data_IF_655078255607
#
_entry.id   IF_655078255607
#
_cell.length_a   1.000
_cell.length_b   1.000
_cell.length_c   1.000
_cell.angle_alpha   90.00
_cell.angle_beta   90.00
_cell.angle_gamma   90.00
#
_symmetry.space_group_name_H-M   'P 1'
#
loop_
_entity.id
_entity.type
_entity.pdbx_description
1 polymer ?
#
# COMPACT_ATOMS: atom_id res chain seq x y z
N UNK A 1 32.24 -4.85 0.10
CA UNK A 1 32.07 -4.63 -1.19
C UNK A 1 32.76 -3.87 -1.72
N UNK A 2 33.48 -4.81 -2.98
CA UNK A 2 33.89 -3.75 -4.03
C UNK A 2 33.21 -3.05 -5.26
N UNK A 3 32.91 -1.94 -5.21
CA UNK A 3 32.35 -1.17 -6.32
C UNK A 3 33.66 -0.61 -7.18
N UNK A 4 34.30 -1.85 -8.18
CA UNK A 4 35.27 -1.39 -9.13
C UNK A 4 35.11 -0.24 -10.05
N UNK A 5 35.18 1.06 -10.49
CA UNK A 5 35.32 2.14 -11.57
C UNK A 5 36.00 2.98 -10.68
N UNK A 6 37.40 3.17 -11.42
CA UNK A 6 37.93 4.27 -11.22
C UNK A 6 37.39 5.49 -11.65
N UNK A 7 36.25 5.22 -12.30
CA UNK A 7 35.72 6.52 -12.94
C UNK A 7 34.27 7.45 -12.70
N UNK A 8 33.85 6.72 -10.90
CA UNK A 8 32.80 7.25 -10.59
C UNK A 8 33.35 7.88 -9.20
N UNK A 9 32.81 9.53 -9.38
CA UNK A 9 33.20 10.29 -8.84
C UNK A 9 32.35 10.39 -7.34
N UNK A 10 32.73 10.62 -6.54
CA UNK A 10 31.91 10.46 -4.97
C UNK A 10 31.96 11.45 -4.25
N UNK A 11 30.77 12.28 -3.75
CA UNK A 11 30.26 13.18 -2.90
C UNK A 11 29.83 12.98 -1.67
N UNK A 12 30.52 13.20 -0.53
CA UNK A 12 29.89 13.14 0.62
C UNK A 12 29.02 14.26 0.85
N UNK A 13 27.98 14.40 1.81
CA UNK A 13 26.69 15.49 1.87
C UNK A 13 27.40 16.07 3.27
N UNK A 14 27.74 15.28 3.97
CA UNK A 14 28.07 15.64 5.40
C UNK A 14 29.50 15.03 5.83
N UNK A 15 30.53 15.70 5.34
CA UNK A 15 32.05 15.58 5.36
C UNK A 15 31.96 15.77 7.67
N UNK A 16 30.85 15.65 8.27
CA UNK A 16 31.55 15.53 9.86
C UNK A 16 30.74 14.20 10.33
N UNK A 17 30.17 13.37 9.72
CA UNK A 17 30.44 11.88 9.81
C UNK A 17 31.48 11.31 8.93
N UNK A 18 31.73 11.30 7.94
CA UNK A 18 32.63 10.88 7.48
C UNK A 18 33.32 11.27 6.11
N UNK A 19 34.41 10.84 5.25
CA UNK A 19 35.08 11.38 4.27
C UNK A 19 35.09 9.95 2.88
N UNK A 20 34.94 10.27 1.86
CA UNK A 20 35.38 9.64 0.76
C UNK A 20 36.99 9.44 0.38
N UNK A 21 37.80 8.54 0.47
CA UNK A 21 38.69 8.23 -0.56
C UNK A 21 38.68 7.38 -1.57
N UNK A 22 38.81 8.26 -2.94
CA UNK A 22 38.49 6.87 -3.64
C UNK A 22 37.04 6.21 -3.98
N UNK A 23 37.06 4.85 -3.31
CA UNK A 23 35.91 4.11 -3.20
C UNK A 23 35.64 3.81 -1.71
N UNK A 24 35.91 3.95 -0.43
CA UNK A 24 36.48 4.33 0.38
C UNK A 24 35.48 5.35 0.98
N UNK A 25 34.54 4.65 2.05
CA UNK A 25 34.20 5.54 2.87
C UNK A 25 34.79 5.46 4.56
N UNK A 26 35.76 6.44 5.06
CA UNK A 26 35.67 6.59 6.82
C UNK A 26 34.90 7.27 7.18
N UNK A 27 34.55 6.47 8.37
CA UNK A 27 33.52 7.20 9.16
C UNK A 27 34.57 8.30 10.58
N UNK A 28 33.96 9.33 10.76
CA UNK A 28 34.62 10.14 11.33
C UNK A 28 33.88 10.28 13.03
N UNK A 29 32.43 10.11 12.75
CA UNK A 29 31.47 10.40 13.57
C UNK A 29 30.01 10.01 13.36
N UNK A 30 29.34 9.73 14.49
CA UNK A 30 28.17 9.41 14.56
C UNK A 30 26.74 10.09 13.96
N UNK A 31 26.14 9.26 12.67
CA UNK A 31 25.30 10.19 12.44
C UNK A 31 24.85 9.81 11.09
N UNK A 32 24.04 9.98 9.95
CA UNK A 32 23.60 9.90 8.62
C UNK A 32 24.38 10.68 7.74
N UNK A 33 24.78 10.44 6.44
CA UNK A 33 25.31 11.57 5.35
C UNK A 33 24.59 10.05 3.78
N UNK A 34 24.38 10.89 3.02
CA UNK A 34 24.39 10.65 1.89
C UNK A 34 26.03 11.19 1.02
N UNK A 35 25.98 10.04 0.55
CA UNK A 35 27.07 9.59 -0.59
C UNK A 35 26.25 9.84 -1.98
N UNK A 36 26.44 10.71 -2.82
CA UNK A 36 26.58 11.23 -4.22
C UNK A 36 27.48 10.06 -5.17
N UNK A 37 27.27 9.22 -6.11
CA UNK A 37 27.87 8.44 -6.70
C UNK A 37 27.61 8.83 -8.13
N UNK A 38 28.30 9.14 -8.81
CA UNK A 38 28.25 10.14 -10.76
C UNK A 38 28.90 9.38 -11.51
N UNK A 39 28.11 9.03 -12.44
CA UNK A 39 28.92 8.39 -13.35
C UNK A 39 28.62 8.09 -14.68
N UNK A 40 29.19 8.85 -15.88
CA UNK A 40 28.84 8.83 -17.31
C UNK A 40 27.30 9.28 -17.56
N UNK A 41 26.96 10.72 -16.36
CA UNK A 41 26.00 11.37 -16.46
C UNK A 41 24.60 10.63 -15.60
N UNK A 42 24.76 9.55 -14.94
CA UNK A 42 23.64 8.55 -13.85
C UNK A 42 24.43 9.33 -12.54
N UNK A 43 23.25 9.82 -11.77
CA UNK A 43 23.64 10.07 -9.93
C UNK A 43 22.53 8.69 -9.54
N UNK A 44 23.72 8.11 -8.07
CA UNK A 44 23.15 7.49 -7.33
C UNK A 44 22.93 7.92 -6.51
N UNK A 45 22.11 7.50 -4.89
CA UNK A 45 22.31 8.06 -3.48
C UNK A 45 22.71 6.75 -2.87
N UNK A 46 23.97 6.81 -1.74
CA UNK A 46 23.31 5.56 -1.18
C UNK A 46 23.56 6.51 0.47
N UNK A 47 22.54 6.57 1.37
CA UNK A 47 22.62 6.41 2.95
C UNK A 47 23.72 5.83 3.31
N UNK A 48 24.52 6.57 4.33
CA UNK A 48 25.50 5.86 4.88
C UNK A 48 25.07 6.09 6.77
N UNK A 49 25.27 5.30 7.47
CA UNK A 49 24.94 5.69 8.70
C UNK A 49 26.22 4.95 9.41
N UNK A 50 26.59 5.82 10.44
CA UNK A 50 27.95 5.65 10.78
C UNK A 50 27.51 5.32 12.44
N UNK A 51 27.94 4.61 13.39
CA UNK A 51 27.48 4.65 15.34
C UNK A 51 26.67 3.23 15.31
N UNK A 52 26.48 3.09 16.42
CA UNK A 52 25.31 2.08 17.45
C UNK A 52 23.84 2.98 16.71
N UNK A 53 23.68 2.10 15.64
CA UNK A 53 22.32 2.66 15.38
C UNK A 53 21.30 1.70 15.85
N UNK A 54 21.30 2.30 17.14
CA UNK A 54 20.62 1.51 17.80
C UNK A 54 18.78 2.33 17.42
N UNK A 55 18.21 1.62 16.04
CA UNK A 55 18.19 2.17 14.90
C UNK A 55 17.13 3.10 15.59
N UNK A 56 16.99 4.19 15.14
CA UNK A 56 16.22 5.55 15.06
C UNK A 56 15.07 5.16 15.13
N UNK A 57 14.48 5.13 16.53
CA UNK A 57 13.49 4.08 16.70
C UNK A 57 12.33 4.98 16.01
N UNK A 58 12.23 4.48 14.36
CA UNK A 58 11.32 5.10 13.85
C UNK A 58 9.85 5.05 15.02
N UNK A 59 9.35 6.85 14.60
CA UNK A 59 8.28 7.14 15.24
C UNK A 59 7.00 5.87 15.18
N UNK A 60 7.04 5.22 16.13
CA UNK A 60 6.22 3.54 16.23
C UNK A 60 4.55 4.63 15.70
N UNK A 61 4.41 4.27 14.78
CA UNK A 61 3.18 4.70 13.57
C UNK A 61 2.34 4.02 14.42
N UNK A 62 1.85 4.32 15.89
CA UNK A 62 0.67 3.93 16.12
C UNK A 62 0.00 2.86 15.35
N UNK A 63 0.25 1.08 15.36
CA UNK A 63 -0.45 -0.04 14.17
C UNK A 63 -2.34 0.56 14.39
N UNK A 64 -2.72 0.98 13.27
CA UNK A 64 -4.25 0.59 13.67
C UNK A 64 -4.93 -0.36 14.47
N UNK A 65 -5.84 -0.45 15.28
CA UNK A 65 -6.06 -1.81 16.15
C UNK A 65 -6.63 -2.71 15.31
N UNK A 66 -6.24 -3.94 15.04
CA UNK A 66 -7.31 -5.25 14.00
C UNK A 66 -8.07 -5.86 14.89
N UNK A 67 -9.56 -5.71 14.82
CA UNK A 67 -10.71 -6.21 15.77
C UNK A 67 -10.98 -6.67 14.31
N UNK A 68 -11.07 -8.26 14.81
CA UNK A 68 -11.77 -9.18 14.04
C UNK A 68 -13.32 -9.23 14.40
N UNK A 69 -14.35 -9.51 13.33
CA UNK A 69 -15.31 -9.93 13.13
C UNK A 69 -16.40 -8.56 14.44
N UNK A 70 -16.00 -7.43 14.81
CA UNK A 70 -16.65 -6.27 15.18
C UNK A 70 -17.43 -5.77 14.10
N UNK A 71 -18.36 -5.32 14.24
CA UNK A 71 -19.87 -4.49 13.58
C UNK A 71 -19.07 -3.23 13.67
N UNK A 72 -18.85 -2.43 12.73
CA UNK A 72 -18.83 -0.94 12.96
C UNK A 72 -19.92 -0.48 12.60
N UNK A 73 -20.65 -0.09 13.49
CA UNK A 73 -21.91 0.78 12.90
C UNK A 73 -21.43 2.29 12.52
N UNK A 74 -21.58 2.40 11.26
CA UNK A 74 -21.50 4.19 11.16
C UNK A 74 -22.11 4.92 11.63
N UNK A 75 -21.50 5.79 12.86
CA UNK A 75 -22.35 6.61 14.13
C UNK A 75 -21.89 8.20 12.68
N UNK A 76 -23.11 9.02 13.32
CA UNK A 76 -22.64 10.22 12.96
C UNK A 76 -22.10 11.34 13.79
N UNK A 77 -20.59 10.90 13.84
CA UNK A 77 -20.03 11.98 14.62
C UNK A 77 -18.63 12.23 13.71
N UNK A 78 -19.36 12.56 12.49
CA UNK A 78 -18.18 13.61 11.38
C UNK A 78 -16.76 12.85 10.89
N UNK A 79 -16.74 11.46 11.56
CA UNK A 79 -15.74 10.76 10.91
C UNK A 79 -15.76 10.06 9.90
N UNK A 80 -15.00 9.89 8.79
CA UNK A 80 -14.79 9.60 7.20
C UNK A 80 -14.72 7.87 7.44
N UNK A 81 -15.66 7.30 6.86
CA UNK A 81 -15.78 5.78 6.83
C UNK A 81 -15.56 5.12 5.07
N UNK A 82 -14.57 4.61 5.17
CA UNK A 82 -14.13 3.50 3.99
C UNK A 82 -13.79 2.43 3.96
N UNK A 83 -14.71 1.42 3.06
CA UNK A 83 -14.29 -0.13 3.27
C UNK A 83 -13.57 -0.80 1.99
N UNK A 84 -12.97 -1.56 2.19
CA UNK A 84 -12.02 -2.28 1.34
C UNK A 84 -12.18 -3.60 1.03
N UNK A 85 -12.22 -4.33 0.24
CA UNK A 85 -12.99 -5.35 -0.42
C UNK A 85 -11.70 -6.42 -1.24
N UNK A 86 -11.88 -7.31 -0.70
CA UNK A 86 -10.89 -8.25 -2.22
C UNK A 86 -11.74 -8.88 -3.28
N UNK A 87 -10.96 -9.29 -4.25
CA UNK A 87 -11.53 -9.21 -5.74
C UNK A 87 -12.86 -10.33 -5.51
N UNK A 88 -14.27 -9.66 -5.74
CA UNK A 88 -15.48 -10.52 -6.17
C UNK A 88 -15.41 -11.13 -7.72
N UNK A 89 -14.66 -10.91 -8.51
CA UNK A 89 -15.28 -11.27 -9.43
C UNK A 89 -14.67 -12.71 -9.84
N UNK A 90 -14.86 -13.51 -10.62
CA UNK A 90 -14.21 -15.01 -11.00
C UNK A 90 -13.88 -15.07 -12.32
N UNK A 91 -13.31 -15.37 -13.05
CA UNK A 91 -12.85 -15.48 -14.18
C UNK A 91 -13.33 -17.05 -15.33
N UNK A 92 -13.60 -17.61 -13.74
CA UNK A 92 -14.38 -18.76 -14.67
C UNK A 92 -15.57 -18.94 -14.16
N UNK A 93 -16.13 -18.01 -14.42
CA UNK A 93 -17.63 -18.02 -13.99
C UNK A 93 -18.91 -18.51 -14.56
N UNK A 94 -18.53 -19.71 -15.92
CA UNK A 94 -19.10 -20.37 -16.78
C UNK A 94 -19.24 -21.45 -15.60
N UNK A 95 -18.37 -21.53 -14.71
CA UNK A 95 -18.57 -23.16 -13.98
C UNK A 95 -19.67 -22.97 -12.78
N UNK A 96 -19.81 -21.67 -12.36
CA UNK A 96 -20.57 -21.55 -11.24
C UNK A 96 -22.25 -21.17 -11.81
N UNK A 97 -23.10 -21.79 -11.21
CA UNK A 97 -24.59 -21.50 -11.30
C UNK A 97 -24.51 -19.95 -11.32
N UNK A 98 -25.26 -19.29 -12.05
CA UNK A 98 -24.85 -17.81 -12.72
C UNK A 98 -25.98 -16.81 -11.02
N UNK A 99 -27.48 -17.83 -10.36
CA UNK A 99 -27.93 -17.46 -9.19
C UNK A 99 -26.76 -16.99 -8.01
N UNK A 100 -26.18 -18.39 -8.01
CA UNK A 100 -25.03 -18.73 -7.14
C UNK A 100 -23.98 -17.63 -7.57
N UNK A 101 -23.68 -17.12 -8.36
CA UNK A 101 -22.38 -16.21 -8.37
C UNK A 101 -23.19 -14.97 -8.19
N UNK A 102 -24.32 -14.51 -8.50
CA UNK A 102 -24.78 -13.29 -8.57
C UNK A 102 -25.25 -13.18 -6.91
N UNK A 103 -25.40 -14.13 -6.24
CA UNK A 103 -26.32 -14.00 -5.08
C UNK A 103 -25.00 -13.60 -4.08
N UNK A 104 -23.78 -14.47 -3.90
CA UNK A 104 -22.32 -14.24 -3.25
C UNK A 104 -21.97 -12.88 -3.71
N UNK A 105 -22.22 -12.32 -4.77
CA UNK A 105 -21.38 -10.77 -4.79
C UNK A 105 -22.54 -9.75 -4.59
N UNK A 106 -23.56 -9.93 -4.59
CA UNK A 106 -24.86 -9.34 -3.83
C UNK A 106 -24.78 -9.03 -2.51
N UNK A 107 -24.61 -10.10 -1.73
CA UNK A 107 -24.58 -10.25 -0.15
C UNK A 107 -22.99 -9.64 -0.04
N UNK A 108 -21.63 -9.95 -0.51
CA UNK A 108 -20.65 -9.18 -0.33
C UNK A 108 -20.84 -7.51 -0.40
N UNK A 109 -21.66 -7.18 -1.73
CA UNK A 109 -21.83 -5.91 -1.58
C UNK A 109 -22.37 -5.27 -0.75
N UNK A 110 -23.63 -5.60 -0.32
CA UNK A 110 -24.28 -5.33 0.66
C UNK A 110 -23.70 -5.17 2.01
N UNK A 111 -22.49 -5.83 2.30
CA UNK A 111 -21.71 -5.42 3.83
C UNK A 111 -20.95 -4.72 3.10
N UNK A 112 -20.04 -4.35 2.33
CA UNK A 112 -19.17 -3.58 1.38
C UNK A 112 -19.70 -2.19 1.56
N UNK A 113 -20.75 -1.67 0.88
CA UNK A 113 -21.14 -0.06 0.73
C UNK A 113 -21.84 -0.11 2.09
N UNK A 114 -21.89 -0.63 3.08
CA UNK A 114 -22.92 -0.84 4.23
C UNK A 114 -21.70 0.45 5.24
N UNK A 115 -22.57 1.50 5.75
CA UNK A 115 -22.18 2.42 6.52
C UNK A 115 -20.47 2.89 6.49
N UNK A 116 -20.39 3.23 4.62
CA UNK A 116 -19.32 3.74 4.09
C UNK A 116 -19.23 5.22 3.44
N UNK A 117 -18.74 5.73 3.67
CA UNK A 117 -18.39 6.99 2.07
C UNK A 117 -18.04 6.40 1.36
N UNK A 118 -16.84 5.83 0.91
CA UNK A 118 -16.71 5.04 0.05
C UNK A 118 -16.22 3.46 0.02
N UNK A 119 -16.34 2.90 -0.81
CA UNK A 119 -16.54 1.39 -0.62
C UNK A 119 -15.54 1.58 -2.28
N UNK A 120 -14.36 -0.08 -1.62
CA UNK A 120 -13.31 -0.22 -2.90
C UNK A 120 -13.43 -1.39 -2.93
N UNK A 121 -13.10 -2.04 -4.43
CA UNK A 121 -13.10 -4.00 -4.53
C UNK A 121 -12.17 -3.80 -5.26
N UNK A 122 -11.32 -5.03 -4.49
CA UNK A 122 -10.20 -4.99 -5.47
C UNK A 122 -10.59 -6.37 -6.33
N UNK A 123 -9.64 -5.94 -7.88
CA UNK A 123 -9.93 -6.63 -9.15
C UNK A 123 -10.75 -5.97 -9.96
N UNK A 124 -10.74 -6.49 -11.58
CA UNK A 124 -11.53 -5.89 -12.60
C UNK A 124 -12.85 -5.63 -12.46
N UNK A 125 -13.06 -5.17 -12.86
CA UNK A 125 -14.42 -4.31 -14.06
C UNK A 125 -16.27 -5.15 -13.39
N UNK A 126 -15.94 -5.33 -12.59
CA UNK A 126 -17.60 -6.17 -12.38
C UNK A 126 -18.42 -5.27 -11.59
N UNK A 127 -18.41 -4.21 -10.77
CA UNK A 127 -19.50 -3.78 -10.49
C UNK A 127 -19.99 -2.44 -10.43
N UNK A 128 -21.21 -2.57 -11.24
CA UNK A 128 -21.74 -1.13 -11.03
C UNK A 128 -22.09 -0.67 -9.89
N UNK A 129 -22.09 0.93 -9.78
CA UNK A 129 -21.64 1.31 -8.44
C UNK A 129 -23.64 1.75 -8.09
N UNK A 130 -23.56 1.39 -6.73
CA UNK A 130 -24.59 2.09 -6.28
C UNK A 130 -25.10 3.56 -6.09
N UNK A 131 -25.96 4.54 -6.67
CA UNK A 131 -26.23 5.54 -7.00
C UNK A 131 -25.64 6.87 -6.13
N UNK A 132 -25.47 6.58 -5.16
CA UNK A 132 -25.37 7.13 -3.75
C UNK A 132 -24.16 6.81 -2.91
N UNK A 133 -23.27 6.34 -3.63
CA UNK A 133 -21.67 6.03 -2.63
C UNK A 133 -21.10 6.57 -3.78
N UNK A 134 -20.10 7.25 -3.50
CA UNK A 134 -18.87 7.16 -4.26
C UNK A 134 -18.03 6.03 -4.04
N UNK A 135 -18.81 4.75 -4.71
CA UNK A 135 -17.82 3.82 -5.13
C UNK A 135 -17.01 3.15 -5.88
N UNK A 136 -15.83 3.46 -5.57
CA UNK A 136 -14.92 3.09 -6.33
C UNK A 136 -14.77 1.80 -6.84
N UNK A 137 -15.23 1.52 -8.03
CA UNK A 137 -14.66 0.16 -8.44
C UNK A 137 -13.32 0.40 -9.17
N UNK A 138 -12.46 -0.59 -8.46
CA UNK A 138 -11.18 -0.63 -9.44
C UNK A 138 -11.01 -1.34 -10.57
N UNK A 139 -10.88 -0.32 -11.81
CA UNK A 139 -11.02 -0.64 -13.07
C UNK A 139 -9.67 -1.18 -14.01
N UNK A 140 -8.45 -1.41 -12.84
CA UNK A 140 -7.34 -2.06 -13.35
C UNK A 140 -6.51 -0.60 -13.50
N UNK A 141 -6.79 0.39 -13.34
CA UNK A 141 -5.86 1.83 -13.94
C UNK A 141 -5.75 2.79 -12.46
N UNK A 142 -4.59 3.43 -12.51
CA UNK A 142 -4.37 4.31 -11.24
C UNK A 142 -5.95 5.43 -11.16
N UNK A 143 -6.01 5.52 -9.95
CA UNK A 143 -6.67 6.26 -9.49
C UNK A 143 -6.24 6.81 -7.86
N UNK A 144 -6.48 8.34 -7.69
CA UNK A 144 -6.32 8.81 -6.52
C UNK A 144 -7.76 9.79 -5.53
N UNK A 145 -7.94 9.52 -4.37
CA UNK A 145 -8.64 10.40 -3.66
C UNK A 145 -7.62 10.55 -2.49
N UNK A 146 -8.22 12.02 -2.07
CA UNK A 146 -7.70 12.54 -1.18
C UNK A 146 -9.01 13.45 -0.77
N UNK A 147 -9.74 12.79 0.18
CA UNK A 147 -10.84 12.79 1.33
C UNK A 147 -10.86 12.45 2.66
N UNK A 148 -11.32 12.96 3.43
CA UNK A 148 -11.61 12.11 5.05
C UNK A 148 -10.44 12.46 5.74
N UNK A 149 -9.16 12.93 5.61
CA UNK A 149 -8.15 13.01 6.22
C UNK A 149 -7.23 11.82 6.10
N UNK A 150 -7.69 10.68 4.48
CA UNK A 150 -6.86 9.96 3.75
C UNK A 150 -6.48 10.44 2.39
N UNK A 151 -5.60 10.35 2.06
CA UNK A 151 -4.72 9.52 0.69
C UNK A 151 -5.00 8.80 0.41
N UNK A 152 -5.57 7.99 -0.73
CA UNK A 152 -6.15 6.63 -1.01
C UNK A 152 -5.80 6.98 -2.25
N UNK A 153 -4.28 5.50 -2.64
CA UNK A 153 -3.87 5.53 -4.11
C UNK A 153 -4.61 3.73 -4.48
N UNK A 154 -5.09 3.73 -5.62
CA UNK A 154 -5.67 2.29 -6.03
C UNK A 154 -4.52 2.48 -7.42
N UNK A 155 -3.80 0.93 -7.64
CA UNK A 155 -2.77 1.20 -8.01
C UNK A 155 -2.69 -0.74 -9.21
N UNK A 156 -2.47 -0.17 -9.91
CA UNK A 156 -2.87 -2.04 -10.84
C UNK A 156 -1.27 -2.23 -11.08
N UNK A 157 -1.38 -3.90 -10.25
CA UNK A 157 -0.12 -4.04 -10.30
C UNK A 157 -0.18 -5.76 -10.92
N UNK A 158 -1.06 -5.72 -11.55
CA UNK A 158 -1.43 -7.49 -11.82
C UNK A 158 -0.46 -8.32 -13.11
N UNK A 159 0.36 -7.62 -13.46
CA UNK A 159 1.37 -8.77 -13.91
C UNK A 159 2.65 -8.40 -13.45
N UNK A 160 2.93 -8.47 -12.08
CA UNK A 160 3.85 -8.71 -11.07
C UNK A 160 4.11 -7.65 -10.87
N UNK A 161 3.96 -6.43 -10.56
CA UNK A 161 4.45 -5.02 -10.66
C UNK A 161 3.89 -3.57 -11.05
N UNK A 162 4.31 -2.05 -10.76
CA UNK A 162 3.82 -1.27 -11.70
C UNK A 162 4.20 -1.27 -13.07
N UNK A 163 5.11 -1.15 -13.16
CA UNK A 163 6.53 -1.15 -14.28
C UNK A 163 5.58 -2.59 -15.19
N UNK A 164 5.48 -3.31 -14.78
CA UNK A 164 5.12 -4.59 -15.86
C UNK A 164 3.86 -4.67 -15.83
N UNK A 165 2.63 -3.95 -14.92
CA UNK A 165 1.46 -3.73 -15.73
C UNK A 165 1.11 -2.30 -16.49
N UNK A 166 1.23 -1.09 -16.43
CA UNK A 166 0.97 -0.24 -16.49
C UNK A 166 2.15 0.99 -15.83
N UNK A 167 3.92 1.38 -16.64
CA UNK A 167 4.79 2.16 -16.13
C UNK A 167 4.17 3.84 -16.03
N UNK A 168 3.13 4.05 -16.72
CA UNK A 168 2.81 5.67 -16.23
C UNK A 168 1.78 6.06 -15.03
N UNK A 169 1.82 4.66 -14.58
CA UNK A 169 1.36 4.80 -12.88
C UNK A 169 2.33 5.68 -11.80
N UNK A 170 3.35 5.49 -12.35
CA UNK A 170 4.35 5.65 -11.50
C UNK A 170 4.64 7.29 -11.23
N UNK A 171 4.65 8.05 -12.30
CA UNK A 171 4.27 9.49 -12.51
C UNK A 171 3.29 10.28 -11.94
N UNK A 172 2.15 9.27 -11.85
CA UNK A 172 0.96 9.95 -11.21
C UNK A 172 0.92 9.77 -9.91
N UNK A 173 1.40 8.38 -9.00
CA UNK A 173 1.48 8.44 -8.23
C UNK A 173 2.92 9.53 -7.33
N UNK A 174 3.77 9.15 -7.74
CA UNK A 174 4.36 10.04 -7.09
C UNK A 174 3.77 11.47 -7.37
N UNK A 175 3.35 12.52 -8.26
CA UNK A 175 3.07 13.50 -8.47
C UNK A 175 1.76 13.77 -7.25
N UNK A 176 0.91 12.64 -7.38
CA UNK A 176 0.02 12.85 -6.30
C UNK A 176 0.20 12.68 -4.84
N UNK A 177 0.57 11.29 -4.51
CA UNK A 177 1.32 11.68 -3.05
C UNK A 177 1.96 12.82 -2.67
N UNK A 178 2.71 13.18 -3.74
CA UNK A 178 3.78 14.15 -2.93
C UNK A 178 2.63 15.81 -2.82
N UNK A 179 1.63 15.76 -2.82
CA UNK A 179 0.44 16.78 -2.95
C UNK A 179 -0.45 16.32 -1.61
N UNK A 180 -0.45 15.19 -1.55
CA UNK A 180 -0.85 14.45 -0.36
C UNK A 180 -0.62 15.30 1.03
N UNK A 181 -1.61 15.92 1.81
CA UNK A 181 -1.57 16.78 2.97
C UNK A 181 -1.92 15.71 4.14
N UNK A 182 -2.65 15.12 4.20
CA UNK A 182 -3.15 14.20 5.03
C UNK A 182 -1.90 12.99 6.07
N UNK A 183 -2.56 12.48 7.13
CA UNK A 183 -2.00 12.15 7.90
C UNK A 183 -2.03 10.25 7.45
N UNK A 184 -3.41 9.80 6.86
CA UNK A 184 -3.46 8.66 6.53
C UNK A 184 -3.10 8.48 4.89
N UNK A 185 -2.21 7.85 5.08
CA UNK A 185 -1.84 7.09 3.53
C UNK A 185 -2.25 5.38 3.11
N UNK A 186 -3.07 5.34 2.70
CA UNK A 186 -3.53 4.08 1.95
C UNK A 186 -3.61 3.92 0.24
N UNK A 187 -2.65 2.38 0.00
CA UNK A 187 -2.39 2.23 -1.18
C UNK A 187 -3.52 0.56 -1.21
N UNK A 188 -4.09 0.44 -2.45
CA UNK A 188 -4.67 -0.52 -2.35
C UNK A 188 -4.17 -1.23 -3.90
N UNK A 189 -3.57 -2.58 -4.18
CA UNK A 189 -3.22 -3.02 -5.37
C UNK A 189 -3.66 -4.41 -5.27
N UNK A 190 -3.11 -5.13 -6.31
CA UNK A 190 -3.73 -6.32 -6.58
C UNK A 190 -2.22 -6.93 -5.87
N UNK A 191 -1.08 -6.79 -6.13
CA UNK A 191 -0.18 -7.67 -5.47
C UNK A 191 0.69 -6.82 -4.90
N UNK A 192 1.39 -7.46 -3.40
CA UNK A 192 2.20 -6.70 -2.99
C UNK A 192 3.60 -6.13 -3.64
N UNK A 193 4.16 -5.71 -2.58
CA UNK A 193 5.81 -5.23 -3.02
C UNK A 193 6.89 -6.37 -2.87
N UNK A 194 5.93 -7.44 -1.97
CA UNK A 194 6.93 -8.69 -1.89
C UNK A 194 6.63 -9.01 -2.88
N UNK A 195 5.76 -9.84 -3.71
CA UNK A 195 5.07 -9.98 -5.36
C UNK A 195 5.35 -9.91 -5.95
N UNK A 196 6.42 -8.72 -6.34
CA UNK A 196 6.58 -7.97 -7.60
C UNK A 196 7.62 -8.55 -8.48
N UNK A 197 7.45 -9.00 -9.59
CA UNK A 197 8.58 -9.60 -10.40
C UNK A 197 9.96 -8.95 -10.35
N UNK A 198 10.19 -7.52 -10.20
CA UNK A 198 11.38 -6.67 -10.53
C UNK A 198 11.71 -6.35 -8.24
N UNK A 199 12.14 -6.91 -7.88
CA UNK A 199 12.27 -6.71 -6.35
C UNK A 199 13.00 -4.96 -6.25
N UNK A 200 13.96 -4.22 -7.41
CA UNK A 200 14.07 -2.86 -7.41
C UNK A 200 13.05 -2.29 -7.32
N UNK A 201 11.88 -2.59 -8.13
CA UNK A 201 11.12 -1.36 -8.38
C UNK A 201 9.86 -1.85 -6.56
N UNK A 202 9.90 -2.99 -6.33
CA UNK A 202 9.64 -3.54 -5.08
C UNK A 202 10.31 -2.42 -3.67
N UNK A 203 11.40 -2.18 -3.89
CA UNK A 203 12.29 -1.82 -2.84
C UNK A 203 12.14 -0.16 -3.38
N UNK A 204 11.83 0.46 -4.08
CA UNK A 204 11.50 1.53 -4.60
C UNK A 204 10.45 2.38 -3.95
N UNK A 205 9.30 1.39 -4.18
CA UNK A 205 8.35 1.53 -3.47
C UNK A 205 8.12 1.78 -2.19
N UNK A 206 9.00 0.75 -1.47
CA UNK A 206 9.45 1.02 0.39
C UNK A 206 9.72 1.89 0.42
N UNK A 207 11.22 2.08 -0.37
CA UNK A 207 11.45 3.99 0.37
C UNK A 207 10.36 4.78 0.26
N UNK A 208 9.76 4.99 -1.24
CA UNK A 208 8.94 5.75 -1.24
C UNK A 208 7.96 6.30 0.33
N UNK A 209 7.64 4.73 0.49
CA UNK A 209 6.46 4.92 1.84
C UNK A 209 7.03 5.10 3.55
N UNK A 210 8.54 4.61 3.06
CA UNK A 210 8.99 4.45 4.11
C UNK A 210 9.55 6.44 4.39
N UNK A 211 9.38 7.05 3.71
CA UNK A 211 9.66 8.29 3.62
C UNK A 211 8.32 9.34 4.08
N UNK A 212 7.03 8.52 4.19
CA UNK A 212 6.22 8.76 5.04
C UNK A 212 5.95 8.65 6.19
N UNK A 213 6.51 7.65 6.42
CA UNK A 213 6.65 7.04 7.73
C UNK A 213 7.47 7.74 9.02
N UNK A 214 8.22 8.25 8.35
CA UNK A 214 9.59 9.18 8.70
C UNK A 214 8.96 10.40 9.17
N UNK A 215 8.09 11.04 8.25
CA UNK A 215 7.01 12.41 8.38
C UNK A 215 6.31 11.95 9.59
N UNK A 216 5.91 10.75 10.12
CA UNK A 216 4.58 10.93 11.19
C UNK A 216 3.56 10.25 10.90
N UNK A 217 3.14 9.93 9.27
CA UNK A 217 2.26 9.33 8.45
C UNK A 217 1.61 8.20 8.96
N UNK A 218 0.18 7.47 9.03
CA UNK A 218 -0.02 5.89 9.31
C UNK A 218 0.25 5.80 7.54
N UNK A 219 0.60 3.99 7.35
CA UNK A 219 0.75 3.89 5.67
C UNK A 219 0.44 2.63 5.97
N UNK A 220 -0.73 2.45 4.75
CA UNK A 220 -0.66 0.89 4.81
C UNK A 220 -1.45 0.71 3.42
N UNK A 221 -0.62 -0.61 3.24
CA UNK A 221 -0.45 -1.57 1.99
C UNK A 221 -1.54 -2.53 1.78
N UNK A 222 -2.61 -2.25 1.05
CA UNK A 222 -3.66 -3.07 0.88
C UNK A 222 -3.38 -4.29 -0.32
N UNK A 223 -2.97 -5.18 -0.37
CA UNK A 223 -3.58 -6.36 -1.49
C UNK A 223 -4.60 -6.91 -1.56
N UNK A 224 -5.30 -7.47 -3.01
CA UNK A 224 -6.49 -7.83 -3.06
C UNK A 224 -6.39 -8.84 -4.07
N UNK A 225 -5.35 -10.00 -3.87
CA UNK A 225 -4.98 -11.13 -4.77
C UNK A 225 -4.95 -12.17 -4.13
N UNK A 226 -4.55 -12.50 -2.75
CA UNK A 226 -4.41 -13.75 -2.48
C UNK A 226 -5.53 -14.66 -1.39
N UNK A 227 -5.45 -15.92 -1.27
CA UNK A 227 -6.46 -17.37 -0.48
C UNK A 227 -7.02 -16.70 0.70
N UNK A 228 -6.01 -16.14 1.36
CA UNK A 228 -6.06 -15.80 2.56
C UNK A 228 -5.89 -14.15 3.56
N UNK A 229 -6.80 -13.88 4.24
CA UNK A 229 -6.82 -13.17 5.29
C UNK A 229 -4.88 -13.24 5.93
N UNK A 230 -4.21 -12.16 5.85
CA UNK A 230 -2.75 -11.55 6.59
C UNK A 230 -2.69 -10.21 7.31
N UNK A 231 -2.44 -9.82 8.16
CA UNK A 231 -1.36 -8.70 8.47
C UNK A 231 -0.41 -8.35 8.54
N UNK A 232 0.34 -7.51 8.81
CA UNK A 232 2.05 -7.12 9.34
C UNK A 232 2.21 -5.78 9.07
N UNK A 233 3.55 -6.06 10.05
CA UNK A 233 4.04 -4.07 10.22
C UNK A 233 5.36 -4.57 9.71
N UNK A 234 6.07 -3.79 8.30
CA UNK A 234 7.64 -3.34 8.18
C UNK A 234 7.80 -2.53 8.38
N UNK A 235 8.61 -1.93 9.00
CA UNK A 235 9.30 -0.82 8.66
C UNK A 235 8.32 0.41 8.89
N UNK A 236 7.15 0.38 10.32
CA UNK A 236 6.05 1.20 9.86
C UNK A 236 4.52 1.33 9.22
N UNK A 237 5.34 0.68 8.16
CA UNK A 237 4.29 -0.20 7.05
C UNK A 237 3.23 -0.40 7.12
N UNK A 238 2.02 -0.66 7.58
CA UNK A 238 1.09 -1.68 7.36
C UNK A 238 0.84 -2.24 6.16
N UNK A 239 0.60 -3.65 6.07
CA UNK A 239 0.19 -4.52 4.81
C UNK A 239 -0.82 -5.31 5.37
N UNK A 240 -1.92 -5.45 4.08
CA UNK A 240 -2.88 -6.23 4.66
C UNK A 240 -3.03 -6.77 3.63
N UNK A 241 -3.48 -8.27 3.62
CA UNK A 241 -4.13 -8.76 2.35
C UNK A 241 -5.30 -9.17 2.47
N UNK A 242 -6.06 -9.16 1.54
CA UNK A 242 -7.75 -9.57 1.50
C UNK A 242 -7.85 -10.63 0.61
N UNK A 243 -8.85 -11.84 0.98
CA UNK A 243 -8.55 -12.61 -0.03
C UNK A 243 -9.98 -12.67 -1.08
N UNK A 244 -9.58 -13.22 -1.75
CA UNK A 244 -10.87 -13.61 -2.81
C UNK A 244 -11.94 -14.08 -2.40
N UNK A 245 -13.04 -13.59 -3.02
CA UNK A 245 -14.48 -14.41 -2.91
C UNK A 245 -14.50 -15.65 -3.04
N UNK A 246 -13.82 -15.73 -4.26
CA UNK A 246 -13.68 -17.55 -5.07
C UNK A 246 -12.54 -17.78 -4.95
N UNK A 247 -12.15 -19.41 -4.40
CA UNK A 247 -11.49 -20.32 -4.77
C UNK A 247 -11.44 -20.50 -5.97
N UNK A 248 -10.01 -21.13 -6.39
CA UNK A 248 -9.55 -21.57 -8.29
C UNK A 248 -10.66 -23.05 -8.36
N UNK A 249 -11.44 -23.48 -8.18
CA UNK A 249 -12.58 -24.61 -7.62
C UNK A 249 -13.85 -23.69 -8.19
N UNK A 250 -13.96 -22.54 -8.05
CA UNK A 250 -15.93 -21.64 -8.14
C UNK A 250 -16.49 -21.82 -6.55
N UNK A 251 -15.97 -22.34 -5.77
CA UNK A 251 -16.55 -22.41 -4.32
C UNK A 251 -16.34 -21.25 -4.05
N UNK A 252 -17.10 -20.63 -3.10
CA UNK A 252 -17.37 -19.34 -2.20
C UNK A 252 -15.98 -19.64 -0.77
N UNK A 253 -15.01 -18.31 -0.74
CA UNK A 253 -14.41 -18.37 0.06
C UNK A 253 -15.31 -17.87 1.53
N UNK A 254 -15.46 -19.14 2.32
CA UNK A 254 -15.21 -19.05 3.82
C UNK A 254 -15.18 -18.05 4.59
N UNK A 255 -13.44 -17.88 4.25
CA UNK A 255 -12.87 -16.59 5.11
C UNK A 255 -12.79 -15.89 4.26
N UNK A 256 -13.60 -15.10 3.24
CA UNK A 256 -13.77 -13.76 2.49
C UNK A 256 -13.72 -12.88 3.86
N UNK A 257 -12.65 -11.67 3.66
CA UNK A 257 -12.59 -10.54 4.51
C UNK A 257 -12.54 -9.23 4.02
N UNK A 258 -13.29 -8.27 4.83
CA UNK A 258 -13.23 -6.78 4.10
C UNK A 258 -12.72 -6.07 5.42
N UNK A 259 -12.31 -5.06 4.66
CA UNK A 259 -11.63 -3.91 6.13
C UNK A 259 -12.59 -2.99 5.83
N UNK A 260 -13.22 -2.69 7.54
CA UNK A 260 -13.70 -0.94 7.63
C UNK A 260 -12.77 -0.23 8.41
N UNK A 261 -12.69 0.79 7.51
CA UNK A 261 -11.77 2.31 7.98
C UNK A 261 -12.45 3.28 8.46
N UNK A 262 -12.42 3.75 10.13
CA UNK A 262 -12.72 5.16 10.34
C UNK A 262 -11.48 5.64 10.66
N UNK A 263 -11.34 7.38 10.17
CA UNK A 263 -10.67 8.49 10.29
C UNK A 263 -11.38 9.38 10.81
N UNK A 264 -11.11 10.01 11.65
CA UNK A 264 -11.38 11.23 12.49
C UNK A 264 -10.48 11.82 13.24
N UNK A 265 -10.18 13.38 12.98
CA UNK A 265 -8.78 13.60 13.86
C UNK A 265 -7.14 13.33 13.60
N UNK A 266 -7.47 12.81 12.59
CA UNK A 266 -5.58 12.18 12.37
C UNK A 266 -5.73 11.02 12.67
N UNK A 267 -6.58 10.26 13.11
CA UNK A 267 -6.84 8.94 13.94
C UNK A 267 -7.74 7.83 13.37
N UNK A 268 -6.51 6.86 12.29
CA UNK A 268 -7.08 5.97 11.54
C UNK A 268 -7.37 4.47 13.01
N UNK A 269 -8.85 3.98 12.71
CA UNK A 269 -8.99 2.43 13.03
C UNK A 269 -9.76 2.18 12.02
N UNK A 270 -9.20 0.63 12.18
CA UNK A 270 -9.79 -0.03 11.14
C UNK A 270 -9.96 -1.70 11.80
N UNK A 271 -10.93 -2.58 11.21
CA UNK A 271 -11.53 -3.68 11.53
C UNK A 271 -11.52 -4.73 10.25
N UNK A 272 -11.12 -5.72 10.43
CA UNK A 272 -11.22 -6.67 9.42
C UNK A 272 -12.76 -7.86 9.77
N UNK A 273 -13.61 -7.51 8.85
CA UNK A 273 -14.76 -8.44 9.35
C UNK A 273 -14.87 -9.62 7.88
N UNK A 274 -14.79 -10.53 8.67
CA UNK A 274 -15.52 -11.55 7.77
C UNK A 274 -16.90 -12.05 7.36
N UNK A 275 -16.75 -12.12 6.10
CA UNK A 275 -18.73 -11.99 5.84
C UNK A 275 -18.69 -13.65 5.18
N UNK A 276 -19.91 -13.79 6.59
CA UNK A 276 -19.94 -15.49 6.14
C UNK A 276 -21.52 -15.32 4.81
#
# INVERSE_FOLDING_TARGET
>A
MHWASTSTKYTVGNTAVGTMNSNVFTAKKDGSTNIKCEKDGKVAYITVTVGDVEAAKKPEVAAAKDVLNQTVTKKNDGAYYFNVAGKIAYTGKEKIEEKVYNNARSKVKSYVDANANVAIYGGLNDIQSAKKLDSLSWTGKYRFLNRGGVSLAMIATTNGGINATDATQWAKFTADIEKANNDTIVLVMDQTPSDFKSQAEANYLRAILNKYVEQGKKVFVISCYNKSYWSSTKDGVRYINLPNLWQADGTVNENYTMLRFRVKDGNVTYEAVNIK
#
